data_IF_831880706662
#
_entry.id   IF_831880706662
#
_cell.length_a   1.000
_cell.length_b   1.000
_cell.length_c   1.000
_cell.angle_alpha   90.00
_cell.angle_beta   90.00
_cell.angle_gamma   90.00
#
_symmetry.space_group_name_H-M   'P 1'
#
loop_
_entity.id
_entity.type
_entity.pdbx_description
1 polymer ?
#
# COMPACT_ATOMS: atom_id res chain seq x y z
N UNK A 1 42.02 22.06 -28.37
CA UNK A 1 40.20 23.12 -28.17
C UNK A 1 40.62 22.46 -26.11
N UNK A 2 40.54 23.88 -25.84
CA UNK A 2 40.11 23.93 -24.24
C UNK A 2 38.76 23.45 -23.81
N UNK A 3 38.71 22.66 -22.73
CA UNK A 3 37.18 22.28 -22.23
C UNK A 3 36.63 23.11 -22.05
N UNK A 4 35.07 23.19 -23.28
CA UNK A 4 33.83 24.20 -22.70
C UNK A 4 33.06 24.14 -21.36
N UNK A 5 33.88 25.09 -20.54
CA UNK A 5 33.75 25.18 -19.22
C UNK A 5 31.97 25.39 -19.32
N UNK A 6 30.77 24.20 -18.86
CA UNK A 6 29.96 24.54 -19.21
C UNK A 6 29.10 25.51 -18.17
N UNK A 7 28.43 26.88 -18.18
CA UNK A 7 28.51 27.78 -17.23
C UNK A 7 27.79 27.22 -16.18
N UNK A 8 28.34 27.46 -14.75
CA UNK A 8 27.33 27.03 -13.60
C UNK A 8 26.24 27.81 -13.78
N UNK A 9 24.85 27.24 -13.27
CA UNK A 9 23.59 27.74 -13.38
C UNK A 9 23.29 28.31 -12.34
N UNK A 10 22.86 29.53 -12.37
CA UNK A 10 22.90 30.52 -11.77
C UNK A 10 22.29 30.25 -10.41
N UNK A 11 22.79 30.85 -9.26
CA UNK A 11 22.37 30.31 -7.53
C UNK A 11 20.22 30.58 -7.71
N UNK A 12 19.93 29.80 -7.54
CA UNK A 12 18.21 29.81 -7.52
C UNK A 12 18.26 31.04 -7.17
N UNK A 13 17.67 32.01 -7.63
CA UNK A 13 17.37 33.59 -7.45
C UNK A 13 16.14 32.93 -6.60
N UNK A 14 16.53 33.90 -4.98
CA UNK A 14 15.54 33.36 -3.89
C UNK A 14 14.13 33.69 -4.38
N UNK A 15 13.37 32.40 -5.23
CA UNK A 15 12.20 32.39 -5.61
C UNK A 15 11.48 32.39 -3.98
N UNK A 16 10.34 33.40 -3.75
CA UNK A 16 9.83 33.17 -2.79
C UNK A 16 8.97 31.55 -2.36
N UNK A 17 9.26 31.19 -1.48
CA UNK A 17 8.55 29.68 -1.35
C UNK A 17 7.22 30.14 -2.10
N UNK A 18 6.54 29.05 -3.18
CA UNK A 18 5.37 28.62 -3.65
C UNK A 18 4.13 29.02 -2.50
N UNK A 19 3.26 29.94 -2.93
CA UNK A 19 2.21 29.87 -2.00
C UNK A 19 1.96 28.90 -1.04
N UNK A 20 1.80 28.83 -0.02
CA UNK A 20 1.80 27.90 1.06
C UNK A 20 0.11 26.47 0.83
N UNK A 21 -0.83 27.80 0.32
CA UNK A 21 -1.66 27.19 -0.01
C UNK A 21 -1.43 25.72 -1.39
N UNK A 22 -1.04 26.10 -2.26
CA UNK A 22 -0.54 25.02 -3.41
C UNK A 22 0.26 24.10 -2.85
N UNK A 23 1.36 24.45 -2.07
CA UNK A 23 2.13 23.20 -1.71
C UNK A 23 0.97 22.07 -0.64
N UNK A 24 0.57 22.76 0.01
CA UNK A 24 -0.47 21.81 1.09
C UNK A 24 -1.45 21.01 -0.09
N UNK A 25 -1.78 21.54 -1.08
CA UNK A 25 -2.63 20.82 -1.93
C UNK A 25 -1.44 19.38 -2.67
N UNK A 26 -0.49 19.84 -3.10
CA UNK A 26 0.36 18.85 -4.16
C UNK A 26 0.94 17.55 -2.92
N UNK A 27 0.88 17.71 -1.46
CA UNK A 27 1.03 16.84 -0.20
C UNK A 27 0.25 16.72 0.11
N UNK A 28 -1.06 16.61 -0.32
CA UNK A 28 -2.22 15.47 0.15
C UNK A 28 -2.69 14.85 -1.25
N UNK A 29 -2.25 15.64 -2.32
CA UNK A 29 -2.66 14.60 -3.61
C UNK A 29 -1.49 13.76 -3.69
N UNK A 30 -0.51 13.61 -3.05
CA UNK A 30 0.94 12.58 -2.74
C UNK A 30 0.59 11.73 -2.27
N UNK A 31 -0.15 11.71 -0.84
CA UNK A 31 -0.53 10.66 0.27
C UNK A 31 -1.59 10.09 -0.83
N UNK A 32 -2.41 10.92 -1.29
CA UNK A 32 -3.42 9.90 -1.64
C UNK A 32 -3.24 9.16 -2.98
N UNK A 33 -2.23 9.58 -3.67
CA UNK A 33 -1.76 8.81 -5.01
C UNK A 33 -0.64 7.45 -4.50
N UNK A 34 -0.13 7.58 -2.76
CA UNK A 34 0.52 6.62 -2.19
C UNK A 34 -0.27 5.48 -1.82
N UNK A 35 -2.07 5.78 -1.24
CA UNK A 35 -2.70 5.44 -1.34
C UNK A 35 -3.71 4.17 -2.10
N UNK A 36 -3.14 4.88 -3.18
CA UNK A 36 -3.88 4.12 -4.24
C UNK A 36 -2.74 3.25 -4.99
N UNK A 37 -1.17 3.06 -4.74
CA UNK A 37 -0.55 2.43 -4.96
C UNK A 37 -0.34 1.47 -4.28
N UNK A 38 -0.66 0.95 -3.01
CA UNK A 38 -0.96 0.42 -1.64
C UNK A 38 -1.63 -0.76 -2.88
N UNK A 39 -2.84 -0.40 -3.32
CA UNK A 39 -3.69 -1.57 -3.68
C UNK A 39 -3.50 -2.32 -5.24
N UNK A 40 -2.14 -1.70 -5.55
CA UNK A 40 -1.36 -2.40 -6.79
C UNK A 40 -0.95 -4.23 -6.62
N UNK A 41 -0.90 -3.89 -4.80
CA UNK A 41 -0.28 -5.57 -5.09
C UNK A 41 -1.88 -6.21 -5.19
N UNK A 42 -2.83 -6.02 -4.40
CA UNK A 42 -4.30 -6.88 -4.42
C UNK A 42 -4.54 -7.12 -6.35
N UNK A 43 -4.56 -5.76 -7.02
CA UNK A 43 -4.54 -6.38 -8.50
C UNK A 43 -3.56 -6.97 -9.05
N UNK A 44 -2.65 -6.76 -8.75
CA UNK A 44 -1.61 -7.59 -9.66
C UNK A 44 -1.37 -9.36 -9.61
N UNK A 45 -1.96 -9.45 -8.10
CA UNK A 45 -2.10 -10.62 -7.56
C UNK A 45 -3.27 -11.39 -7.79
N UNK A 46 -4.39 -11.09 -7.83
CA UNK A 46 -6.15 -11.45 -8.11
C UNK A 46 -5.73 -11.29 -9.61
N UNK A 47 -5.20 -10.96 -10.56
CA UNK A 47 -5.02 -10.93 -11.97
C UNK A 47 -4.33 -12.45 -12.16
N UNK A 48 -2.82 -12.06 -11.73
CA UNK A 48 -2.18 -13.44 -12.54
C UNK A 48 -2.75 -14.49 -11.84
N UNK A 49 -3.86 -14.56 -10.51
CA UNK A 49 -4.36 -16.10 -10.05
C UNK A 49 -4.88 -16.07 -10.79
N UNK A 50 -6.28 -15.68 -10.93
CA UNK A 50 -7.44 -15.78 -11.81
C UNK A 50 -7.04 -16.52 -13.58
N UNK A 51 -6.38 -15.30 -13.60
CA UNK A 51 -5.42 -15.94 -14.92
C UNK A 51 -4.61 -17.56 -14.99
N UNK A 52 -4.15 -17.37 -13.98
CA UNK A 52 -3.09 -19.07 -14.01
C UNK A 52 -4.24 -20.47 -13.60
N UNK A 53 -5.30 -20.00 -12.68
CA UNK A 53 -6.15 -20.71 -12.15
C UNK A 53 -7.29 -21.27 -13.59
N UNK A 54 -7.74 -20.05 -14.37
CA UNK A 54 -8.91 -20.36 -15.37
C UNK A 54 -8.37 -21.05 -16.31
N UNK A 55 -7.02 -20.84 -16.40
CA UNK A 55 -5.88 -21.38 -17.87
C UNK A 55 -5.83 -22.36 -17.47
N UNK A 56 -5.20 -23.03 -16.19
CA UNK A 56 -4.86 -24.25 -15.63
C UNK A 56 -6.24 -25.42 -15.76
N UNK A 57 -7.28 -24.78 -14.97
CA UNK A 57 -8.04 -25.61 -14.99
C UNK A 57 -9.08 -25.97 -16.49
N UNK A 58 -9.37 -25.02 -17.28
CA UNK A 58 -9.82 -24.68 -18.92
C UNK A 58 -9.23 -26.00 -19.41
N UNK A 59 -7.54 -25.38 -19.67
CA UNK A 59 -7.10 -26.28 -20.38
C UNK A 59 -7.09 -27.82 -19.43
N UNK A 60 -7.24 -28.46 -18.46
CA UNK A 60 -7.38 -29.51 -17.60
C UNK A 60 -8.29 -30.42 -18.15
N UNK A 61 -9.59 -29.17 -18.83
CA UNK A 61 -11.17 -30.54 -18.63
C UNK A 61 -11.10 -29.90 -19.83
N UNK A 62 -10.74 -29.21 -20.79
CA UNK A 62 -10.53 -29.87 -21.99
C UNK A 62 -9.91 -30.77 -22.72
N UNK A 63 -8.73 -30.87 -22.31
CA UNK A 63 -8.27 -32.17 -22.50
C UNK A 63 -8.94 -33.61 -21.90
N UNK A 64 -9.82 -33.55 -21.27
CA UNK A 64 -11.14 -34.48 -21.15
C UNK A 64 -12.30 -34.40 -21.55
N UNK A 65 -12.56 -33.26 -22.08
CA UNK A 65 -14.13 -33.21 -22.76
C UNK A 65 -13.72 -32.56 -23.81
N UNK A 66 -14.52 -33.10 -25.10
CA UNK A 66 -15.33 -31.77 -26.18
C UNK A 66 -15.79 -30.59 -26.26
N UNK A 67 -16.68 -30.94 -24.69
CA UNK A 67 -17.50 -30.33 -24.88
C UNK A 67 -17.35 -28.75 -24.17
N UNK A 68 -16.97 -27.54 -24.62
CA UNK A 68 -16.63 -26.28 -24.57
C UNK A 68 -17.53 -25.62 -23.24
N UNK A 69 -18.80 -25.96 -23.23
CA UNK A 69 -19.81 -25.85 -22.31
C UNK A 69 -19.59 -26.66 -20.91
N UNK A 70 -18.60 -27.63 -20.62
CA UNK A 70 -18.36 -28.37 -19.85
C UNK A 70 -16.61 -27.16 -18.77
N UNK A 71 -16.29 -26.81 -20.23
CA UNK A 71 -14.83 -26.34 -19.77
C UNK A 71 -15.42 -24.78 -18.84
N UNK A 72 -16.23 -24.05 -19.73
CA UNK A 72 -16.94 -22.59 -18.98
C UNK A 72 -17.53 -23.09 -17.55
N UNK A 73 -18.60 -24.26 -17.38
CA UNK A 73 -19.10 -24.39 -16.59
C UNK A 73 -18.09 -24.90 -15.12
N UNK A 74 -16.99 -25.52 -15.37
CA UNK A 74 -15.98 -25.83 -14.78
C UNK A 74 -14.79 -24.47 -14.49
N UNK A 75 -14.74 -23.41 -15.58
CA UNK A 75 -13.88 -22.51 -15.55
C UNK A 75 -14.53 -21.82 -14.44
N UNK A 76 -15.69 -21.03 -14.50
CA UNK A 76 -16.79 -19.97 -13.90
C UNK A 76 -16.73 -20.55 -12.26
N UNK A 77 -16.50 -22.03 -12.26
CA UNK A 77 -16.81 -22.48 -10.81
C UNK A 77 -16.03 -22.19 -10.32
N UNK A 78 -14.81 -22.93 -10.61
CA UNK A 78 -13.17 -22.46 -10.36
C UNK A 78 -13.17 -21.05 -10.00
N UNK A 79 -13.44 -19.47 -10.33
CA UNK A 79 -13.36 -19.05 -10.63
C UNK A 79 -13.81 -17.91 -9.56
N UNK A 80 -15.15 -18.20 -9.52
CA UNK A 80 -16.15 -18.16 -8.44
C UNK A 80 -15.53 -18.69 -6.69
N UNK A 81 -15.16 -19.89 -6.70
CA UNK A 81 -14.46 -20.36 -5.26
C UNK A 81 -13.11 -19.45 -5.55
N UNK A 82 -12.41 -19.10 -6.17
CA UNK A 82 -10.66 -18.48 -5.86
C UNK A 82 -11.31 -17.28 -5.95
N UNK A 83 -12.37 -16.72 -6.59
CA UNK A 83 -12.04 -15.19 -6.29
C UNK A 83 -12.47 -15.00 -4.73
N UNK A 84 -13.87 -15.87 -4.06
CA UNK A 84 -14.08 -15.85 -2.98
C UNK A 84 -12.99 -16.21 -1.82
N UNK A 85 -11.93 -17.04 -1.78
CA UNK A 85 -10.79 -17.44 -1.10
C UNK A 85 -9.69 -16.43 -1.28
N UNK A 86 -9.35 -16.02 -2.22
CA UNK A 86 -8.61 -14.67 -2.83
C UNK A 86 -9.21 -13.60 -2.01
N UNK A 87 -10.44 -12.68 -1.73
CA UNK A 87 -10.90 -11.76 -1.47
C UNK A 87 -11.25 -11.86 0.43
N UNK A 88 -11.17 -12.89 0.89
CA UNK A 88 -11.60 -13.22 2.10
C UNK A 88 -10.02 -13.16 2.64
N UNK A 89 -9.04 -13.94 1.79
CA UNK A 89 -7.80 -13.49 2.28
C UNK A 89 -6.99 -12.46 2.30
N UNK A 90 -7.39 -11.61 1.51
CA UNK A 90 -7.07 -9.89 1.24
C UNK A 90 -7.69 -9.26 2.35
N UNK A 91 -8.69 -9.58 2.81
CA UNK A 91 -10.20 -9.06 3.89
C UNK A 91 -9.11 -9.27 5.27
N UNK A 92 -9.08 -10.31 5.42
CA UNK A 92 -8.32 -10.50 6.48
C UNK A 92 -6.84 -10.56 6.69
N UNK A 93 -6.34 -10.21 5.64
CA UNK A 93 -4.54 -9.99 5.79
C UNK A 93 -4.75 -8.46 6.16
N UNK A 94 -5.46 -7.56 5.37
CA UNK A 94 -5.31 -6.49 5.52
C UNK A 94 -6.37 -5.87 6.73
N UNK A 95 -7.20 -6.79 7.40
CA UNK A 95 -7.65 -6.31 8.85
C UNK A 95 -7.10 -7.02 9.72
N UNK A 96 -6.27 -7.79 9.63
CA UNK A 96 -4.79 -8.08 10.68
C UNK A 96 -3.82 -6.50 10.33
N UNK A 97 -3.54 -6.42 9.75
CA UNK A 97 -2.38 -5.52 9.48
C UNK A 97 -3.15 -4.14 10.23
N UNK A 98 -4.52 -3.97 10.07
CA UNK A 98 -4.87 -2.95 10.51
C UNK A 98 -4.85 -2.85 12.47
N UNK A 99 -5.56 -4.11 12.58
CA UNK A 99 -5.65 -4.66 14.21
C UNK A 99 -3.99 -4.10 14.71
N UNK A 100 -3.40 -4.51 14.23
CA UNK A 100 -1.60 -4.47 14.48
C UNK A 100 -1.04 -2.69 14.57
N UNK A 101 -1.66 -1.83 13.64
CA UNK A 101 -1.60 -0.17 13.69
C UNK A 101 -2.27 0.11 14.51
N UNK A 102 -3.21 -0.13 14.78
CA UNK A 102 -4.40 0.30 15.84
C UNK A 102 -3.90 0.15 17.66
N UNK A 103 -3.45 -1.06 17.48
CA UNK A 103 -2.49 -1.83 18.65
C UNK A 103 -1.30 -1.16 19.06
N UNK A 104 -0.64 -1.68 18.28
CA UNK A 104 0.81 -0.12 18.37
C UNK A 104 0.34 0.92 19.15
N UNK A 105 0.00 1.68 18.02
CA UNK A 105 -0.40 3.77 18.44
C UNK A 105 -1.07 3.29 19.30
N UNK A 106 -2.09 2.62 19.62
CA UNK A 106 -2.31 2.46 21.33
C UNK A 106 -1.24 2.09 22.39
N UNK A 107 -0.49 1.15 21.98
CA UNK A 107 0.41 1.39 23.09
C UNK A 107 1.63 2.48 23.27
N UNK A 108 1.68 2.92 21.89
CA UNK A 108 2.81 4.40 21.99
C UNK A 108 2.06 5.69 22.86
N UNK A 109 0.39 5.63 22.40
CA UNK A 109 0.33 6.67 23.05
C UNK A 109 -0.17 6.69 24.75
N UNK A 110 0.14 5.35 25.09
CA UNK A 110 0.04 4.95 26.78
C UNK A 110 1.59 5.19 27.13
N UNK A 111 2.53 4.84 25.92
CA UNK A 111 3.86 5.02 26.71
C UNK A 111 4.01 6.63 26.89
N UNK A 112 3.63 7.39 26.26
CA UNK A 112 3.13 8.67 25.80
C UNK A 112 2.63 9.58 27.23
N UNK A 113 1.95 8.66 28.12
CA UNK A 113 1.19 9.11 29.05
C UNK A 113 1.74 8.80 30.67
N UNK A 114 2.39 7.43 30.12
CA UNK A 114 2.71 6.68 31.90
C UNK A 114 4.58 6.85 31.58
N UNK A 115 5.22 7.43 30.46
CA UNK A 115 6.36 7.55 30.18
C UNK A 115 7.18 8.54 29.64
N UNK A 116 6.72 9.19 29.87
CA UNK A 116 7.38 10.59 29.02
C UNK A 116 8.74 10.96 28.81
N UNK A 117 9.69 10.63 29.92
CA UNK A 117 10.78 10.96 30.23
C UNK A 117 11.70 9.62 29.24
N UNK A 118 10.54 8.66 29.17
CA UNK A 118 11.53 8.05 28.31
C UNK A 118 11.30 7.43 26.57
N UNK A 119 10.06 8.42 26.37
CA UNK A 119 9.95 8.53 25.09
C UNK A 119 10.64 10.01 24.56
N UNK A 120 10.73 10.66 25.35
CA UNK A 120 11.50 11.71 24.85
C UNK A 120 12.40 11.63 24.74
N UNK A 121 13.64 10.97 25.50
CA UNK A 121 14.72 10.56 25.43
C UNK A 121 14.97 9.42 23.41
N UNK A 122 14.15 8.23 23.77
CA UNK A 122 13.54 7.79 22.33
C UNK A 122 14.03 8.87 21.39
N UNK A 123 12.76 10.06 21.07
CA UNK A 123 12.96 10.81 19.94
C UNK A 123 14.08 11.81 19.74
N UNK A 124 14.84 12.06 21.05
CA UNK A 124 15.87 12.90 20.90
C UNK A 124 17.08 11.80 19.79
N UNK A 125 17.13 10.39 20.14
CA UNK A 125 17.97 9.17 19.48
C UNK A 125 17.51 8.96 18.38
N UNK A 126 16.09 9.16 17.72
CA UNK A 126 15.68 9.48 16.27
C UNK A 126 16.16 10.41 15.91
N UNK A 127 16.30 11.75 16.13
CA UNK A 127 16.62 12.69 16.10
C UNK A 127 18.42 12.65 15.53
N UNK A 128 19.13 12.06 16.37
CA UNK A 128 20.60 12.05 16.84
C UNK A 128 20.75 10.86 15.05
N UNK A 129 19.74 9.56 14.78
CA UNK A 129 20.55 9.22 13.91
C UNK A 129 20.14 9.34 12.48
N UNK A 130 19.09 10.58 12.63
CA UNK A 130 18.84 10.79 11.31
C UNK A 130 20.00 12.46 11.08
N UNK A 131 20.77 12.35 11.56
CA UNK A 131 21.79 13.20 11.63
C UNK A 131 22.27 14.88 12.35
N UNK A 132 21.59 14.68 13.17
CA UNK A 132 21.27 15.90 14.26
C UNK A 132 22.06 16.00 15.45
N UNK A 133 22.78 17.13 15.98
CA UNK A 133 23.67 17.53 16.86
C UNK A 133 23.28 16.89 18.20
N UNK A 134 23.30 16.83 19.21
CA UNK A 134 23.11 16.11 20.31
C UNK A 134 22.13 17.29 21.03
N UNK A 135 22.71 18.64 21.41
CA UNK A 135 21.48 19.39 21.58
C UNK A 135 20.74 20.32 20.72
N UNK A 136 20.38 19.77 19.40
CA UNK A 136 19.78 20.53 18.34
C UNK A 136 18.27 18.77 18.33
N UNK A 137 18.66 17.71 18.70
CA UNK A 137 17.92 16.94 18.79
C UNK A 137 16.93 17.10 20.01
N UNK A 138 17.41 17.33 21.47
CA UNK A 138 16.76 17.95 22.32
C UNK A 138 16.27 18.45 22.07
N UNK A 139 16.40 19.79 21.37
CA UNK A 139 15.02 20.89 21.66
C UNK A 139 14.17 20.66 20.35
N UNK A 140 14.22 20.30 19.32
CA UNK A 140 14.02 19.45 18.87
C UNK A 140 12.09 18.72 19.35
N UNK A 141 13.28 17.28 19.94
CA UNK A 141 12.37 16.46 20.92
C UNK A 141 11.61 17.81 21.51
N UNK A 142 12.01 18.44 22.63
CA UNK A 142 11.13 18.99 23.63
C UNK A 142 9.64 19.89 22.95
N UNK A 143 10.56 20.43 22.06
CA UNK A 143 9.47 21.24 20.99
C UNK A 143 8.31 20.20 20.64
N UNK A 144 8.73 19.24 20.14
CA UNK A 144 7.50 17.78 19.17
C UNK A 144 6.60 17.79 20.53
N UNK A 145 7.15 17.38 22.35
CA UNK A 145 6.95 16.87 23.16
C UNK A 145 5.46 17.82 23.55
N UNK A 146 5.54 18.89 23.27
CA UNK A 146 4.82 20.33 24.07
C UNK A 146 3.42 19.74 23.44
N UNK A 147 3.43 18.91 22.62
CA UNK A 147 1.98 18.81 21.65
C UNK A 147 1.71 17.06 21.61
N UNK A 148 0.89 16.53 22.26
CA UNK A 148 0.89 14.94 22.49
C UNK A 148 0.42 14.19 21.12
N UNK A 149 -0.62 14.97 20.25
CA UNK A 149 -0.94 14.31 18.93
C UNK A 149 0.27 14.26 17.91
N UNK A 150 0.93 15.58 17.69
CA UNK A 150 1.93 15.83 17.36
C UNK A 150 3.34 14.81 18.02
N UNK A 151 3.31 14.16 18.73
CA UNK A 151 4.64 13.17 19.55
C UNK A 151 4.06 12.45 18.90
N UNK A 152 2.96 11.52 19.02
CA UNK A 152 2.32 10.33 18.76
C UNK A 152 2.57 10.20 17.23
N UNK A 153 1.91 11.44 16.48
CA UNK A 153 2.21 10.81 15.24
C UNK A 153 3.75 11.16 15.10
N UNK A 154 4.67 11.37 15.46
CA UNK A 154 5.89 11.55 15.24
C UNK A 154 6.82 10.42 15.50
N UNK A 155 6.46 9.50 16.47
CA UNK A 155 6.98 8.41 16.84
C UNK A 155 5.98 7.44 16.54
N UNK A 156 5.02 7.40 15.83
CA UNK A 156 4.11 6.38 14.74
C UNK A 156 4.87 6.57 13.69
N UNK A 157 5.32 7.72 12.94
CA UNK A 157 6.05 7.81 11.81
C UNK A 157 6.80 7.46 11.35
N UNK A 158 8.30 7.67 12.83
CA UNK A 158 9.44 7.83 12.59
C UNK A 158 10.06 6.69 13.02
N UNK A 159 9.57 5.86 14.49
CA UNK A 159 9.69 4.68 15.60
C UNK A 159 8.95 3.40 14.52
N UNK A 160 7.70 3.39 14.78
CA UNK A 160 7.04 2.44 13.79
C UNK A 160 7.58 2.02 12.62
N UNK A 161 8.04 3.27 12.00
CA UNK A 161 7.43 3.42 10.73
C UNK A 161 6.01 3.14 9.99
N UNK A 162 5.12 3.79 10.70
CA UNK A 162 3.50 3.84 10.36
C UNK A 162 3.24 4.90 10.16
N UNK A 163 2.19 4.69 9.00
CA UNK A 163 1.76 6.11 8.22
C UNK A 163 0.30 6.73 9.37
N UNK A 164 0.01 7.21 10.14
CA UNK A 164 -1.35 6.90 10.84
C UNK A 164 -2.54 8.07 10.26
N UNK A 165 -2.05 8.49 8.61
CA UNK A 165 -2.78 9.23 7.66
C UNK A 165 -3.43 8.23 6.79
N UNK A 166 -2.27 7.27 6.78
CA UNK A 166 -2.90 6.30 5.60
C UNK A 166 -4.32 5.07 5.99
N UNK A 167 -4.92 5.33 5.84
CA UNK A 167 -6.03 4.65 6.17
C UNK A 167 -5.97 3.30 4.91
N UNK A 168 -5.96 2.07 5.92
CA UNK A 168 -6.04 0.57 5.90
C UNK A 168 -7.33 0.31 5.60
N UNK A 169 -8.09 -0.29 4.43
CA UNK A 169 -9.04 -0.27 4.57
C UNK A 169 -9.40 -1.63 3.73
N UNK A 170 -9.81 -2.74 4.73
CA UNK A 170 -9.71 -4.31 4.57
C UNK A 170 -10.88 -4.51 3.19
N UNK A 171 -12.13 -4.14 3.40
CA UNK A 171 -13.31 -4.07 2.37
C UNK A 171 -12.83 -3.45 0.81
N UNK A 172 -11.81 -2.03 0.80
CA UNK A 172 -11.67 -2.37 -0.67
C UNK A 172 -10.39 -2.95 -1.19
N UNK A 173 -9.83 -3.61 -0.20
CA UNK A 173 -8.66 -4.40 -0.77
C UNK A 173 -8.96 -5.65 -1.09
N UNK A 174 -10.20 -6.53 -0.41
CA UNK A 174 -10.90 -7.30 -0.21
C UNK A 174 -11.36 -7.30 -1.90
N UNK A 175 -12.21 -6.09 -2.52
CA UNK A 175 -12.52 -5.68 -3.60
C UNK A 175 -12.15 -5.79 -5.03
N UNK A 176 -10.87 -4.70 -4.51
CA UNK A 176 -9.62 -4.86 -5.47
C UNK A 176 -9.07 -6.20 -5.91
N UNK A 177 -9.03 -7.34 -4.69
CA UNK A 177 -8.68 -8.54 -5.04
C UNK A 177 -9.47 -9.33 -6.15
N UNK A 178 -10.71 -9.26 -5.55
CA UNK A 178 -12.16 -10.29 -6.20
C UNK A 178 -11.81 -9.71 -7.70
N UNK A 179 -12.41 -8.52 -7.60
CA UNK A 179 -12.69 -7.71 -9.39
C UNK A 179 -11.68 -7.74 -10.44
N UNK A 180 -10.33 -7.61 -9.46
CA UNK A 180 -9.29 -8.57 -11.10
C UNK A 180 -9.15 -9.58 -10.71
N UNK A 181 -9.09 -10.45 -9.95
CA UNK A 181 -9.64 -12.29 -10.23
C UNK A 181 -10.43 -12.52 -10.73
N UNK A 182 -11.65 -12.15 -11.05
CA UNK A 182 -12.70 -12.06 -12.11
C UNK A 182 -12.11 -11.64 -13.22
N UNK A 183 -11.62 -10.39 -13.53
CA UNK A 183 -11.05 -9.69 -14.73
C UNK A 183 -10.39 -11.03 -15.48
N UNK A 184 -8.79 -11.18 -14.65
CA UNK A 184 -8.12 -12.32 -14.80
C UNK A 184 -8.71 -13.46 -15.63
N UNK A 185 -9.82 -14.48 -14.45
CA UNK A 185 -10.13 -15.70 -14.63
C UNK A 185 -10.90 -15.42 -16.08
N UNK A 186 -11.70 -14.66 -16.51
CA UNK A 186 -12.37 -14.36 -17.47
C UNK A 186 -11.21 -14.56 -18.92
N UNK A 187 -10.43 -14.14 -18.87
CA UNK A 187 -9.74 -13.96 -20.05
C UNK A 187 -9.42 -15.11 -21.32
N UNK A 188 -8.93 -16.12 -20.11
CA UNK A 188 -8.59 -17.63 -20.76
C UNK A 188 -9.76 -18.43 -20.86
N UNK A 189 -11.31 -18.14 -20.43
CA UNK A 189 -12.67 -18.59 -20.84
C UNK A 189 -13.28 -18.64 -22.35
N UNK A 190 -12.33 -16.73 -22.89
CA UNK A 190 -13.31 -16.50 -23.85
C UNK A 190 -13.58 -17.52 -25.09
N UNK A 191 -12.38 -17.86 -25.42
CA UNK A 191 -12.11 -18.71 -26.52
C UNK A 191 -12.76 -19.74 -26.69
N UNK A 192 -13.69 -20.24 -25.10
CA UNK A 192 -14.34 -21.32 -25.01
C UNK A 192 -16.01 -21.16 -25.59
N UNK A 193 -16.02 -19.45 -25.13
CA UNK A 193 -17.57 -18.92 -25.70
C UNK A 193 -17.75 -18.67 -27.15
N UNK A 194 -16.56 -18.68 -28.16
CA UNK A 194 -16.87 -18.32 -29.82
C UNK A 194 -16.70 -19.80 -29.98
N UNK A 195 -15.99 -21.17 -29.39
CA UNK A 195 -15.63 -22.32 -30.15
C UNK A 195 -17.16 -23.13 -29.87
N UNK A 196 -17.91 -23.70 -30.71
CA UNK A 196 -18.72 -24.73 -29.85
C UNK A 196 -18.35 -26.31 -29.79
N UNK A 197 -16.85 -26.51 -30.04
CA UNK A 197 -16.27 -28.04 -30.35
C UNK A 197 -14.66 -27.46 -29.48
N UNK A 198 -14.51 -27.99 -28.54
CA UNK A 198 -13.02 -28.32 -27.89
C UNK A 198 -12.44 -29.08 -29.00
N UNK A 199 -11.71 -28.82 -30.53
CA UNK A 199 -10.95 -29.76 -30.97
C UNK A 199 -10.13 -28.91 -31.93
#
# INVERSE_FOLDING_TARGET
APPLERPTPPPPTAAQPPPATQKVTEVDTEKGRIAALTRIREVVFGMQDGLLTTATLGAAVAGATDSSRTVIIAGLAGALGGMMSMSAGAFLGSRAEREIQESELAREAHEIEFKPEEELAELIEIYRREGFGYDEAVEMAERVAQDRDLMLRTLAEKELGLSPDLEVSPAKDAAAMGASYIVGAMLPLIPYFILESVT
#
